data_IF_983089273252
#
_entry.id   IF_983089273252
#
_cell.length_a   1.000
_cell.length_b   1.000
_cell.length_c   1.000
_cell.angle_alpha   90.00
_cell.angle_beta   90.00
_cell.angle_gamma   90.00
#
_symmetry.space_group_name_H-M   'P 1'
#
loop_
_entity.id
_entity.type
_entity.pdbx_description
1 polymer ?
#
# COMPACT_ATOMS: atom_id res chain seq x y z
N UNK A 1 -17.04 15.72 -1.15
CA UNK A 1 -15.72 16.48 -1.80
C UNK A 1 -14.28 16.30 -1.22
N UNK A 2 -14.07 17.36 -0.04
CA UNK A 2 -12.72 17.06 0.75
C UNK A 2 -12.79 15.45 1.39
N UNK A 3 -13.70 14.46 1.55
CA UNK A 3 -13.40 13.46 1.70
C UNK A 3 -12.67 12.23 0.75
N UNK A 4 -13.44 12.60 -0.55
CA UNK A 4 -12.97 11.89 -1.60
C UNK A 4 -11.62 11.93 -2.07
N UNK A 5 -11.23 13.37 -2.35
CA UNK A 5 -9.79 13.83 -1.75
C UNK A 5 -8.92 13.63 -1.09
N UNK A 6 -8.78 13.28 0.42
CA UNK A 6 -8.16 12.62 1.50
C UNK A 6 -7.95 11.37 0.44
N UNK A 7 -9.34 10.53 0.46
CA UNK A 7 -9.25 9.41 0.18
C UNK A 7 -8.41 8.60 -1.22
N UNK A 8 -8.25 9.51 -2.05
CA UNK A 8 -7.31 9.68 -3.09
C UNK A 8 -5.42 9.95 -2.46
N UNK A 9 -5.12 10.80 -1.81
CA UNK A 9 -4.67 11.17 -1.09
C UNK A 9 -3.60 10.29 -0.98
N UNK A 10 -4.65 9.10 0.49
CA UNK A 10 -4.31 8.13 1.00
C UNK A 10 -3.63 6.76 0.25
N UNK A 11 -4.52 6.51 -0.81
CA UNK A 11 -4.43 5.68 -2.04
C UNK A 11 -3.19 5.90 -2.17
N UNK A 12 -2.76 7.29 -3.02
CA UNK A 12 -1.58 7.53 -3.38
C UNK A 12 0.16 6.95 -3.00
N UNK A 13 -0.61 7.47 -1.13
CA UNK A 13 0.50 6.99 -0.13
C UNK A 13 0.35 5.68 -0.30
N UNK A 14 0.13 4.72 0.00
CA UNK A 14 -0.15 3.37 0.00
C UNK A 14 0.14 2.92 -1.24
N UNK A 15 -0.09 2.97 -2.26
CA UNK A 15 0.77 2.87 -3.39
C UNK A 15 2.38 3.26 -3.63
N UNK A 16 2.87 4.45 -2.74
CA UNK A 16 3.56 4.33 -2.95
C UNK A 16 5.15 3.43 -1.78
N UNK A 17 3.74 3.52 -0.96
CA UNK A 17 5.03 2.14 0.41
C UNK A 17 4.90 1.22 -0.44
N UNK A 18 4.09 0.55 -0.98
CA UNK A 18 4.17 -0.54 -1.48
C UNK A 18 4.83 -0.80 -2.35
N UNK A 19 5.79 -0.23 -3.45
CA UNK A 19 6.29 0.30 -4.56
C UNK A 19 7.91 0.38 -3.43
N UNK A 20 7.54 1.47 -2.79
CA UNK A 20 9.15 1.29 -1.85
C UNK A 20 9.32 -0.10 -1.29
N UNK A 21 8.34 -0.82 -0.43
CA UNK A 21 8.60 -2.17 0.05
C UNK A 21 9.19 -3.45 -0.63
N UNK A 22 8.43 -3.32 -2.51
CA UNK A 22 9.02 -4.33 -3.43
C UNK A 22 10.41 -3.68 -3.55
N UNK A 23 10.72 -2.61 -3.82
CA UNK A 23 12.19 -2.01 -4.25
C UNK A 23 13.25 -2.89 -3.05
N UNK A 24 12.47 -2.48 -1.96
CA UNK A 24 13.29 -3.03 -0.58
C UNK A 24 13.53 -4.41 -0.52
N UNK A 25 12.42 -4.76 -0.53
CA UNK A 25 12.51 -6.98 -0.82
C UNK A 25 13.21 -7.26 -1.99
N UNK A 26 13.57 -6.84 -3.22
CA UNK A 26 14.51 -6.89 -4.24
C UNK A 26 15.91 -6.24 -3.74
N UNK A 27 16.26 -5.36 -2.92
CA UNK A 27 17.88 -5.24 -2.59
C UNK A 27 18.53 -5.66 -1.55
N UNK A 28 16.96 -6.04 -0.67
CA UNK A 28 17.81 -7.03 0.59
C UNK A 28 18.30 -8.55 0.00
N UNK A 29 19.36 -8.99 0.62
CA UNK A 29 19.75 -10.15 1.16
C UNK A 29 19.28 -11.12 1.79
N UNK A 30 19.05 -10.47 3.20
CA UNK A 30 18.31 -10.98 4.28
C UNK A 30 16.83 -11.78 3.96
N UNK A 31 17.01 -12.59 4.58
CA UNK A 31 15.90 -13.63 3.60
C UNK A 31 14.37 -13.47 5.04
N UNK A 32 14.87 -13.08 6.32
CA UNK A 32 13.83 -13.23 7.16
C UNK A 32 13.17 -11.37 7.08
N UNK A 33 14.17 -10.35 6.26
CA UNK A 33 13.93 -9.42 6.18
C UNK A 33 12.80 -9.23 4.54
N UNK A 34 13.73 -10.18 3.50
CA UNK A 34 12.17 -10.22 2.67
C UNK A 34 11.16 -11.18 2.96
N UNK A 35 10.70 -11.79 3.97
CA UNK A 35 9.81 -12.44 4.64
C UNK A 35 8.81 -10.91 4.85
N UNK A 36 9.19 -10.48 5.98
CA UNK A 36 8.62 -9.03 6.65
C UNK A 36 8.42 -8.58 5.13
N UNK A 37 9.21 -7.95 4.82
CA UNK A 37 8.50 -7.26 3.92
C UNK A 37 7.89 -7.70 2.72
N UNK A 38 7.22 -8.80 2.54
CA UNK A 38 6.62 -9.35 1.50
C UNK A 38 5.28 -9.59 2.66
N UNK A 39 5.26 -9.61 3.74
CA UNK A 39 4.17 -9.51 4.48
C UNK A 39 3.66 -8.40 4.88
N UNK A 40 4.38 -7.51 4.70
CA UNK A 40 4.13 -5.98 4.77
C UNK A 40 3.44 -5.26 3.74
N UNK A 41 3.47 -6.24 2.33
CA UNK A 41 3.36 -6.13 1.14
C UNK A 41 1.68 -6.46 0.86
N UNK A 42 1.56 -7.36 1.63
CA UNK A 42 0.04 -8.20 1.57
C UNK A 42 -0.59 -6.96 2.49
N UNK A 43 -0.32 -6.91 3.65
CA UNK A 43 -1.17 -5.85 4.48
C UNK A 43 -1.49 -4.67 4.16
N UNK A 44 -0.50 -4.06 2.73
CA UNK A 44 -0.72 -3.08 2.14
C UNK A 44 -1.45 -2.90 1.24
N UNK A 45 -1.36 -4.02 0.18
CA UNK A 45 -2.39 -4.38 -0.55
C UNK A 45 -3.73 -4.55 -0.09
N UNK A 46 -4.17 -5.05 1.02
CA UNK A 46 -5.58 -5.31 1.70
C UNK A 46 -5.94 -4.23 2.21
N UNK A 47 -5.14 -2.98 2.50
CA UNK A 47 -5.49 -1.87 3.29
C UNK A 47 -5.74 -0.40 1.26
N UNK A 48 -4.96 -1.05 0.80
CA UNK A 48 -5.56 -0.12 -0.57
C UNK A 48 -6.30 -0.71 -1.22
N UNK A 49 -6.91 -1.79 -1.22
CA UNK A 49 -8.29 -2.53 -1.42
C UNK A 49 -9.72 -2.05 0.01
N UNK A 50 -9.17 -1.71 0.60
CA UNK A 50 -10.24 -1.49 1.47
C UNK A 50 -10.68 0.71 1.43
N UNK A 51 -9.44 0.99 1.29
CA UNK A 51 -9.40 2.35 0.42
C UNK A 51 -10.71 2.72 -1.42
N UNK A 52 -10.26 2.22 -2.05
CA UNK A 52 -10.31 1.80 -3.17
C UNK A 52 -11.83 1.60 -3.26
N UNK A 53 -12.43 1.05 -2.19
CA UNK A 53 -13.80 0.61 -2.19
C UNK A 53 -14.44 1.64 -1.23
N UNK A 54 -13.79 2.27 -0.52
CA UNK A 54 -14.21 3.99 -0.01
C UNK A 54 -14.40 4.39 -0.35
N UNK A 55 -13.63 4.64 -1.70
CA UNK A 55 -13.56 6.24 -3.03
C UNK A 55 -14.66 5.41 -3.89
N UNK A 56 -15.18 4.79 -4.11
CA UNK A 56 -16.31 3.75 -5.14
C UNK A 56 -17.77 4.38 -4.25
N UNK A 57 -17.59 4.19 -3.03
CA UNK A 57 -18.81 4.62 -2.49
C UNK A 57 -19.17 6.01 -1.99
N UNK A 58 -17.91 6.81 -2.95
CA UNK A 58 -17.75 8.15 -2.50
C UNK A 58 -18.30 8.78 -3.98
N UNK A 59 -17.98 7.59 -4.67
CA UNK A 59 -18.63 8.38 -6.32
C UNK A 59 -19.95 8.02 -6.40
#
# INVERSE_FOLDING_TARGET
>A
MEELKRLNEMNTVVLTLIENNSRLWHLTNDEKLREELHKQNNLLRSKQKDIENEIKKCM
#
